data_IF_418051035930
#
_entry.id   IF_418051035930
#
_cell.length_a   1.000
_cell.length_b   1.000
_cell.length_c   1.000
_cell.angle_alpha   90.00
_cell.angle_beta   90.00
_cell.angle_gamma   90.00
#
_symmetry.space_group_name_H-M   'P 1'
#
loop_
_entity.id
_entity.type
_entity.pdbx_description
1 polymer ?
#
# COMPACT_ATOMS: atom_id res chain seq x y z
N UNK A 1 0.87 -23.81 -0.24
CA UNK A 1 2.07 -24.14 -0.88
C UNK A 1 2.62 -23.58 -1.73
N UNK A 2 3.02 -22.56 -2.01
CA UNK A 2 3.91 -21.63 -2.82
C UNK A 2 4.95 -21.26 -2.48
N UNK A 3 5.13 -20.90 -0.89
CA UNK A 3 6.21 -20.02 0.06
C UNK A 3 7.75 -20.45 0.37
N UNK A 4 7.51 -22.29 0.15
CA UNK A 4 8.78 -22.85 0.99
C UNK A 4 10.09 -22.90 0.19
N UNK A 5 10.00 -22.83 -1.60
CA UNK A 5 10.92 -22.88 -2.25
C UNK A 5 11.91 -21.07 -2.24
N UNK A 6 11.46 -20.10 -2.07
CA UNK A 6 11.81 -18.95 -2.40
C UNK A 6 12.96 -18.56 -1.23
N UNK A 7 12.81 -18.88 0.19
CA UNK A 7 13.27 -18.72 0.98
C UNK A 7 14.68 -19.44 1.60
N UNK A 8 14.78 -20.81 0.95
CA UNK A 8 15.78 -21.90 0.79
C UNK A 8 17.12 -21.82 0.32
N UNK A 9 17.04 -20.33 -0.83
CA UNK A 9 18.06 -20.07 -1.65
C UNK A 9 18.59 -18.88 -1.14
N UNK A 10 17.93 -17.84 -0.52
CA UNK A 10 18.64 -16.61 -0.48
C UNK A 10 20.11 -16.23 0.30
N UNK A 11 20.83 -15.55 -0.44
CA UNK A 11 22.00 -15.21 0.14
C UNK A 11 21.62 -14.29 1.41
N UNK A 12 22.07 -15.36 2.78
CA UNK A 12 22.25 -14.35 3.42
C UNK A 12 21.97 -12.48 3.67
N UNK A 13 23.17 -12.38 2.73
CA UNK A 13 23.22 -10.83 2.65
C UNK A 13 22.06 -9.74 1.88
N UNK A 14 21.56 -10.66 1.10
CA UNK A 14 20.38 -9.97 0.54
C UNK A 14 18.84 -10.31 2.05
N UNK A 15 18.92 -11.00 2.50
CA UNK A 15 18.14 -10.97 3.62
C UNK A 15 17.91 -9.77 4.73
N UNK A 16 19.40 -9.68 5.19
CA UNK A 16 20.19 -9.01 5.72
C UNK A 16 20.15 -7.07 4.95
N UNK A 17 20.39 -7.31 4.19
CA UNK A 17 20.09 -5.72 3.22
C UNK A 17 18.20 -5.45 3.64
N UNK A 18 17.74 -6.49 3.05
CA UNK A 18 16.25 -6.38 3.19
C UNK A 18 15.38 -5.77 4.26
N UNK A 19 16.02 -6.62 4.88
CA UNK A 19 15.23 -6.27 6.83
C UNK A 19 16.28 -4.84 7.61
N UNK A 20 17.40 -5.10 7.02
CA UNK A 20 18.45 -4.30 8.35
C UNK A 20 18.58 -3.05 7.58
N UNK A 21 18.17 -2.79 6.72
CA UNK A 21 18.13 -0.86 5.77
C UNK A 21 17.02 -0.45 6.76
N UNK A 22 16.12 -0.91 6.30
CA UNK A 22 14.64 -0.22 7.03
C UNK A 22 14.88 -0.38 8.38
N UNK A 23 15.38 -1.59 9.43
CA UNK A 23 15.30 -1.41 10.32
C UNK A 23 16.61 -0.28 11.24
N UNK A 24 17.46 -0.28 10.28
CA UNK A 24 18.78 1.06 10.46
C UNK A 24 18.41 1.92 10.53
N UNK A 25 17.77 2.86 9.49
CA UNK A 25 16.86 3.82 8.69
C UNK A 25 15.95 4.12 9.90
N UNK A 26 15.05 3.42 10.63
CA UNK A 26 14.12 3.56 11.83
C UNK A 26 15.06 4.16 12.90
N UNK A 27 16.33 3.21 13.27
CA UNK A 27 16.93 3.43 14.51
C UNK A 27 18.04 4.84 14.44
N UNK A 28 18.21 4.87 12.97
CA UNK A 28 18.59 6.04 12.60
C UNK A 28 18.34 7.41 12.96
N UNK A 29 16.66 7.24 12.58
CA UNK A 29 15.52 8.39 13.10
C UNK A 29 15.70 8.85 14.55
N UNK A 30 15.23 7.54 15.26
CA UNK A 30 14.90 7.57 16.80
C UNK A 30 16.61 8.05 17.79
N UNK A 31 17.37 7.75 16.50
CA UNK A 31 19.07 7.73 17.83
C UNK A 31 19.80 9.50 17.49
N UNK A 32 18.68 10.40 16.35
CA UNK A 32 19.19 11.37 15.56
C UNK A 32 18.71 12.25 16.96
N UNK A 33 19.28 13.55 16.94
CA UNK A 33 18.77 14.60 17.71
C UNK A 33 17.79 15.20 17.46
N UNK A 34 16.63 15.67 18.26
CA UNK A 34 15.35 15.59 17.93
C UNK A 34 15.66 17.20 17.45
N UNK A 35 15.33 17.56 16.16
CA UNK A 35 15.24 18.50 15.69
C UNK A 35 14.41 19.57 16.27
N UNK A 36 14.77 21.01 16.39
CA UNK A 36 14.21 22.42 16.74
C UNK A 36 12.52 22.14 16.20
N UNK A 37 11.66 22.36 17.58
CA UNK A 37 10.04 22.53 17.07
C UNK A 37 9.41 21.04 16.91
N UNK A 38 10.18 19.84 16.82
CA UNK A 38 9.74 18.95 16.58
C UNK A 38 9.15 17.84 17.88
N UNK A 39 8.36 17.67 18.23
CA UNK A 39 8.16 16.34 19.63
C UNK A 39 8.79 15.35 19.70
N UNK A 40 8.88 14.90 20.92
CA UNK A 40 9.47 13.47 20.94
C UNK A 40 8.62 12.31 20.26
N UNK A 41 7.44 12.47 20.25
CA UNK A 41 6.28 11.59 19.53
C UNK A 41 6.65 11.57 18.28
N UNK A 42 6.56 12.97 17.78
CA UNK A 42 6.56 13.18 16.14
C UNK A 42 8.09 12.52 16.03
N UNK A 43 9.08 12.54 16.63
CA UNK A 43 10.39 12.17 15.75
C UNK A 43 10.47 10.14 15.71
N UNK A 44 9.22 9.74 16.91
CA UNK A 44 8.98 8.72 17.10
C UNK A 44 7.96 7.95 15.96
N UNK A 45 7.39 9.25 15.69
CA UNK A 45 6.18 8.41 14.16
C UNK A 45 6.88 8.94 12.76
N UNK A 46 7.77 9.92 12.76
CA UNK A 46 8.87 10.12 11.59
C UNK A 46 9.59 8.68 11.83
N UNK A 47 10.28 8.37 12.58
CA UNK A 47 11.08 6.79 12.74
C UNK A 47 10.11 5.52 12.17
N UNK A 48 8.83 5.63 12.52
CA UNK A 48 8.03 4.57 12.01
C UNK A 48 7.75 4.79 10.61
N UNK A 49 7.21 5.85 10.41
CA UNK A 49 6.83 6.31 8.89
C UNK A 49 8.03 6.36 7.75
N UNK A 50 9.00 6.63 8.29
CA UNK A 50 10.74 6.39 7.49
C UNK A 50 10.90 4.71 7.29
N UNK A 51 10.68 4.10 7.75
CA UNK A 51 10.95 2.92 7.80
C UNK A 51 9.82 2.33 7.18
N UNK A 52 8.29 2.69 7.21
CA UNK A 52 7.78 1.79 6.00
C UNK A 52 8.16 2.67 4.68
N UNK A 53 7.90 3.21 4.88
CA UNK A 53 8.74 3.79 3.25
C UNK A 53 9.80 3.23 2.52
N UNK A 54 11.14 2.81 3.16
CA UNK A 54 11.92 2.15 2.85
C UNK A 54 11.58 0.72 2.85
N UNK A 55 10.60 0.05 3.87
CA UNK A 55 9.83 -1.45 3.43
C UNK A 55 8.98 -1.31 2.08
N UNK A 56 8.49 -0.43 1.85
CA UNK A 56 7.34 -0.45 0.49
C UNK A 56 8.60 0.00 -0.75
N UNK A 57 9.73 0.72 -0.60
CA UNK A 57 10.42 0.67 -1.75
C UNK A 57 11.14 -0.06 -1.97
N UNK A 58 11.25 -1.36 -1.24
CA UNK A 58 11.97 -2.46 -1.40
C UNK A 58 11.11 -3.17 -1.64
N UNK A 59 9.96 -3.32 -1.46
CA UNK A 59 9.01 -4.19 -1.83
C UNK A 59 9.54 -5.64 -0.90
N UNK A 60 9.83 -5.07 0.71
CA UNK A 60 10.36 -6.13 1.33
C UNK A 60 8.94 -7.03 1.95
N UNK A 61 8.50 -6.58 2.34
CA UNK A 61 7.28 -7.15 2.74
C UNK A 61 5.75 -6.46 2.07
N UNK A 62 4.90 -7.58 1.75
CA UNK A 62 3.08 -7.10 1.12
C UNK A 62 2.80 -5.49 1.90
N UNK A 63 2.41 -4.68 1.34
CA UNK A 63 2.24 -3.54 1.27
C UNK A 63 1.34 -3.11 2.34
N UNK A 64 0.20 -3.89 2.93
CA UNK A 64 -0.52 -4.35 3.86
C UNK A 64 -0.31 -4.69 5.14
N UNK A 65 1.08 -5.66 5.29
CA UNK A 65 1.70 -5.89 6.42
C UNK A 65 2.72 -5.36 6.62
N UNK A 66 3.33 -4.49 5.91
CA UNK A 66 4.36 -3.21 6.18
C UNK A 66 3.25 -2.15 7.08
N UNK A 67 1.47 -1.51 6.02
CA UNK A 67 1.02 -0.85 7.15
C UNK A 67 0.92 -1.20 9.21
N UNK A 68 0.47 -3.15 8.68
CA UNK A 68 0.12 -3.67 10.15
C UNK A 68 1.30 -3.02 10.89
N UNK A 69 2.54 -3.72 10.62
CA UNK A 69 3.62 -3.48 11.33
C UNK A 69 3.84 -1.97 11.84
N UNK A 70 3.96 -1.11 11.00
CA UNK A 70 3.72 0.00 10.82
C UNK A 70 2.77 0.63 12.41
N UNK A 71 1.79 -0.08 12.08
CA UNK A 71 0.18 0.64 13.13
C UNK A 71 1.11 0.01 14.34
N UNK A 72 1.45 -1.46 14.73
CA UNK A 72 1.93 -1.91 15.60
C UNK A 72 3.15 -1.29 16.32
N UNK A 73 4.22 -1.04 15.81
CA UNK A 73 5.46 0.24 15.90
C UNK A 73 4.90 1.33 16.50
N UNK A 74 4.23 2.29 15.88
CA UNK A 74 3.52 3.34 15.94
C UNK A 74 3.29 3.37 18.14
N UNK A 75 2.71 2.48 18.47
CA UNK A 75 1.93 1.93 19.92
C UNK A 75 3.01 1.73 20.73
N UNK A 76 3.88 0.90 19.87
CA UNK A 76 4.75 -0.24 21.00
C UNK A 76 5.92 1.12 21.30
N UNK A 77 6.50 1.95 20.45
CA UNK A 77 6.94 3.00 20.53
C UNK A 77 6.42 4.43 21.38
N UNK A 78 5.06 4.02 21.63
CA UNK A 78 4.78 5.22 22.44
C UNK A 78 4.69 6.80 21.19
N UNK A 79 4.52 6.51 20.52
CA UNK A 79 4.44 7.75 19.09
C UNK A 79 2.94 8.55 19.02
N UNK A 80 2.30 7.78 19.32
CA UNK A 80 1.15 7.78 19.56
C UNK A 80 0.61 8.02 20.99
N UNK A 81 -0.80 8.75 21.64
CA UNK A 81 -1.17 8.49 22.88
C UNK A 81 -2.19 7.52 22.97
N UNK A 82 -3.21 6.86 21.93
CA UNK A 82 -4.13 6.01 22.11
C UNK A 82 -3.74 5.62 20.47
N UNK A 83 -3.79 4.36 21.09
CA UNK A 83 -3.96 3.31 19.50
C UNK A 83 -5.44 3.20 18.56
N UNK A 84 -6.16 4.07 18.99
CA UNK A 84 -7.15 4.95 17.90
C UNK A 84 -6.92 5.60 17.29
N UNK A 85 -5.69 6.78 17.51
CA UNK A 85 -5.00 7.29 16.73
C UNK A 85 -4.40 6.61 15.58
N UNK A 86 -3.65 5.61 15.92
CA UNK A 86 -2.65 4.51 15.51
C UNK A 86 -3.81 4.16 14.19
N UNK A 87 -4.89 3.63 14.95
CA UNK A 87 -6.08 3.41 14.06
C UNK A 87 -6.80 4.00 13.01
N UNK A 88 -6.62 5.56 13.32
CA UNK A 88 -7.68 6.60 12.96
C UNK A 88 -7.81 6.51 11.37
N UNK A 89 -7.10 6.44 10.92
CA UNK A 89 -6.39 6.06 9.10
C UNK A 89 -8.05 4.60 8.70
N UNK A 90 -8.33 3.93 9.36
CA UNK A 90 -9.43 2.44 8.91
C UNK A 90 -10.37 3.33 8.87
N UNK A 91 -10.74 4.53 9.42
CA UNK A 91 -12.33 5.00 10.04
C UNK A 91 -12.42 6.06 9.04
N UNK A 92 -11.48 6.64 7.90
CA UNK A 92 -11.50 7.36 7.14
C UNK A 92 -12.47 7.34 6.19
N UNK A 93 -13.72 8.27 5.97
CA UNK A 93 -14.27 8.08 4.55
C UNK A 93 -14.07 7.45 3.85
N UNK A 94 -12.79 8.00 2.86
CA UNK A 94 -12.00 7.08 1.94
C UNK A 94 -11.82 5.34 1.91
N UNK A 95 -11.82 5.39 3.29
CA UNK A 95 -11.64 3.60 3.41
C UNK A 95 -12.51 3.11 2.68
N UNK A 96 -13.85 3.13 3.25
CA UNK A 96 -15.42 2.98 3.13
C UNK A 96 -15.54 3.24 1.67
N UNK A 97 -15.22 4.15 1.37
CA UNK A 97 -15.32 4.77 -0.29
C UNK A 97 -14.80 3.73 -1.34
N UNK A 98 -13.41 3.69 -0.89
CA UNK A 98 -12.54 2.34 -1.43
C UNK A 98 -13.28 1.05 -1.63
N UNK A 99 -13.68 0.93 -0.31
CA UNK A 99 -14.72 -0.57 -0.40
C UNK A 99 -16.00 -0.26 -0.74
N UNK A 100 -16.17 0.60 -1.53
CA UNK A 100 -17.94 0.34 -2.07
C UNK A 100 -17.45 0.59 -3.66
N UNK A 101 -15.99 1.10 -3.94
CA UNK A 101 -16.25 1.38 -5.67
C UNK A 101 -15.43 -0.36 -5.62
N UNK A 102 -14.57 -0.74 -5.10
CA UNK A 102 -14.10 -2.18 -4.97
C UNK A 102 -15.66 -3.01 -5.20
N UNK A 103 -16.20 -2.89 -4.30
CA UNK A 103 -17.80 -4.24 -4.21
C UNK A 103 -18.54 -3.76 -5.57
N UNK A 104 -18.38 -2.25 -5.82
CA UNK A 104 -19.52 -2.30 -6.95
C UNK A 104 -18.83 -2.95 -8.27
N UNK A 105 -17.73 -2.83 -8.45
CA UNK A 105 -16.72 -3.07 -9.69
C UNK A 105 -17.06 -4.64 -9.86
N UNK A 106 -16.96 -5.21 -8.61
CA UNK A 106 -16.92 -6.53 -8.44
C UNK A 106 -18.67 -6.83 -9.07
N UNK A 107 -20.00 -6.35 -8.43
CA UNK A 107 -21.05 -6.72 -9.03
C UNK A 107 -21.25 -6.22 -10.22
N UNK A 108 -20.41 -5.25 -10.96
CA UNK A 108 -20.31 -4.84 -12.55
C UNK A 108 -20.09 -6.01 -13.32
N UNK A 109 -18.87 -6.75 -12.87
CA UNK A 109 -18.16 -7.57 -13.20
C UNK A 109 -18.78 -9.04 -13.36
N UNK A 110 -19.39 -9.39 -11.81
CA UNK A 110 -20.53 -10.23 -11.72
C UNK A 110 -21.64 -10.56 -12.68
N UNK A 111 -22.65 -9.07 -12.76
CA UNK A 111 -23.54 -8.99 -13.54
C UNK A 111 -23.40 -9.12 -14.94
N UNK A 112 -22.05 -9.38 -15.66
CA UNK A 112 -21.77 -8.93 -16.97
C UNK A 112 -22.08 -7.97 -17.56
N UNK A 113 -22.23 -6.62 -16.58
CA UNK A 113 -22.33 -5.54 -17.36
C UNK A 113 -21.29 -5.03 -18.14
N UNK A 114 -20.17 -5.22 -17.64
CA UNK A 114 -18.56 -4.65 -18.12
C UNK A 114 -18.83 -5.41 -19.48
N UNK A 115 -19.05 -6.63 -19.69
CA UNK A 115 -18.94 -7.39 -21.28
C UNK A 115 -19.76 -6.90 -21.83
N UNK A 116 -21.44 -6.20 -21.60
CA UNK A 116 -22.34 -6.09 -22.06
C UNK A 116 -21.90 -4.41 -23.06
N UNK A 117 -21.45 -3.91 -21.85
CA UNK A 117 -21.04 -2.40 -22.22
C UNK A 117 -19.85 -2.15 -23.35
N UNK A 118 -18.95 -3.17 -23.13
CA UNK A 118 -17.51 -3.39 -24.15
C UNK A 118 -18.11 -4.22 -25.13
N UNK A 119 -19.63 -5.00 -25.19
CA UNK A 119 -19.62 -5.86 -26.91
C UNK A 119 -20.44 -4.70 -27.25
N UNK A 120 -21.28 -3.80 -26.74
CA UNK A 120 -22.26 -2.65 -27.05
C UNK A 120 -21.21 -1.28 -28.22
N UNK A 121 -19.64 -1.34 -27.29
CA UNK A 121 -18.87 -0.33 -28.19
C UNK A 121 -18.41 -0.85 -29.14
N UNK A 122 -17.83 -1.81 -28.91
CA UNK A 122 -16.84 -3.25 -29.81
C UNK A 122 -18.56 -3.18 -31.43
N UNK A 123 -19.30 -2.84 -30.95
CA UNK A 123 -20.55 -3.37 -32.37
C UNK A 123 -20.73 -1.71 -33.38
N UNK A 124 -20.42 -1.19 -32.11
CA UNK A 124 -20.68 0.41 -32.35
C UNK A 124 -19.68 0.84 -33.73
N UNK A 125 -18.20 -0.14 -33.28
CA UNK A 125 -17.16 0.49 -34.32
C UNK A 125 -17.53 -0.03 -35.83
N UNK A 126 -18.29 -0.97 -35.77
CA UNK A 126 -18.70 -1.67 -37.20
C UNK A 126 -17.26 -2.51 -37.62
N UNK A 127 -16.51 -3.21 -36.82
CA UNK A 127 -15.75 -4.26 -37.27
C UNK A 127 -14.32 -3.62 -37.84
N UNK A 128 -14.04 -2.04 -37.80
CA UNK A 128 -13.27 -0.94 -38.32
C UNK A 128 -12.46 -1.06 -37.22
N UNK A 129 -10.82 -1.81 -36.70
CA UNK A 129 -9.85 -1.55 -36.11
C UNK A 129 -9.90 0.08 -35.70
N UNK A 130 -9.54 0.87 -36.75
CA UNK A 130 -9.15 2.24 -36.36
C UNK A 130 -10.72 3.46 -35.82
N UNK A 131 -11.78 2.97 -36.01
CA UNK A 131 -13.06 3.61 -35.59
C UNK A 131 -12.97 3.10 -33.89
N UNK A 132 -12.91 1.95 -33.74
CA UNK A 132 -12.51 0.90 -32.07
C UNK A 132 -11.39 2.34 -31.24
N UNK A 133 -10.65 2.28 -32.00
CA UNK A 133 -9.05 3.35 -31.21
C UNK A 133 -9.95 4.40 -31.67
N UNK A 134 -10.31 5.12 -32.30
CA UNK A 134 -11.36 6.44 -31.83
C UNK A 134 -12.26 6.29 -30.83
N UNK A 135 -12.85 5.36 -30.74
CA UNK A 135 -14.11 5.12 -29.79
C UNK A 135 -13.36 5.47 -28.56
N UNK A 136 -12.26 4.56 -28.63
CA UNK A 136 -11.89 4.28 -27.13
C UNK A 136 -10.89 5.63 -26.66
N UNK A 137 -10.33 6.37 -27.41
CA UNK A 137 -9.99 8.04 -27.03
C UNK A 137 -10.85 8.88 -26.90
N UNK A 138 -11.85 9.01 -27.27
CA UNK A 138 -12.95 9.59 -27.22
C UNK A 138 -14.49 9.27 -26.01
N UNK A 139 -14.32 8.54 -25.35
CA UNK A 139 -15.19 8.21 -24.20
C UNK A 139 -13.86 8.30 -22.95
#
# INVERSE_FOLDING_TARGET
MIDQLTTRNMRPGTLLFRFGLPAAVFLAVILAPNPEGLTDQGQRALAVMAMAVVLWATESLHIAVTGMVSIVLLVLVNAVDDIDVALYGFSQPVTYFLLGILTLGLAVHQSGLAERMAAYIVRLAGGSPKMLYVQMLAA
#
